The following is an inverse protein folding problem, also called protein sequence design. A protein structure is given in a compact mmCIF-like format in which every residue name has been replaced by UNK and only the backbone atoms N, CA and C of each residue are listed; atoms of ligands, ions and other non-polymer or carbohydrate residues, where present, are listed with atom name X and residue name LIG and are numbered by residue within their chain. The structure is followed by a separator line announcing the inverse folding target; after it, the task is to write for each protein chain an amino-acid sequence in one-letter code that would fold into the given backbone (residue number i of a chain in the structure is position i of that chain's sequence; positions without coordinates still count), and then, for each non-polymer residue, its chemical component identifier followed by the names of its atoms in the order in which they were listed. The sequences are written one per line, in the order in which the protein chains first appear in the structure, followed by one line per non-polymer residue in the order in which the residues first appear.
data_IF_108253239177
#
_entry.id   IF_108253239177
#
_cell.length_a   1.000
_cell.length_b   1.000
_cell.length_c   1.000
_cell.angle_alpha   90.00
_cell.angle_beta   90.00
_cell.angle_gamma   90.00
#
_symmetry.space_group_name_H-M   'P 1'
#
loop_
_entity.id
_entity.type
_entity.pdbx_description
1 polymer ?
#
# COMPACT_ATOMS: atom_id res chain seq x y z
N UNK A 1 11.41 0.91 -6.09
CA UNK A 1 11.23 2.41 -6.61
C UNK A 1 10.09 3.48 -6.32
N UNK A 2 10.58 4.84 -6.34
CA UNK A 2 9.68 5.59 -6.00
C UNK A 2 8.78 6.03 -7.16
N UNK A 3 7.47 5.94 -7.51
CA UNK A 3 6.40 5.43 -7.71
C UNK A 3 4.94 5.49 -7.57
N UNK A 4 4.08 5.98 -8.41
CA UNK A 4 2.67 5.73 -8.47
C UNK A 4 2.47 4.04 -8.90
N UNK A 5 3.20 3.03 -9.81
CA UNK A 5 2.65 1.87 -9.80
C UNK A 5 2.52 1.04 -8.40
N UNK A 6 1.40 -0.29 -8.87
CA UNK A 6 0.82 -1.21 -7.69
C UNK A 6 2.07 -1.59 -6.86
N UNK A 7 3.10 -2.15 -7.36
CA UNK A 7 4.79 -2.49 -6.84
C UNK A 7 5.58 -1.35 -6.95
N UNK A 8 5.30 -0.13 -6.83
CA UNK A 8 6.06 1.46 -5.87
C UNK A 8 5.25 1.93 -4.86
N UNK A 9 6.27 2.61 -3.80
CA UNK A 9 5.65 3.20 -3.10
C UNK A 9 6.63 4.28 -2.56
N UNK A 10 6.21 5.39 -1.76
CA UNK A 10 6.78 6.67 -2.17
C UNK A 10 6.50 6.81 -0.46
N UNK A 11 7.83 7.76 0.44
CA UNK A 11 7.86 8.01 1.83
C UNK A 11 6.61 6.99 2.57
N UNK A 12 6.31 5.87 2.49
CA UNK A 12 5.71 5.40 3.37
C UNK A 12 6.02 5.43 5.09
N UNK A 13 4.92 6.00 6.36
CA UNK A 13 5.74 6.06 6.85
C UNK A 13 4.40 5.19 7.71
N UNK A 14 3.55 3.56 7.59
CA UNK A 14 2.76 3.32 8.79
C UNK A 14 2.85 1.61 7.96
N UNK A 15 3.02 0.97 8.46
CA UNK A 15 2.51 -0.83 7.87
C UNK A 15 1.49 -1.40 9.41
N UNK A 16 0.52 -2.45 8.90
CA UNK A 16 0.19 -2.78 9.75
C UNK A 16 -0.48 -4.32 8.66
N UNK A 17 -0.82 -5.47 9.93
CA UNK A 17 -0.88 -6.81 9.40
C UNK A 17 -2.40 -6.85 9.55
N UNK A 18 -3.34 -7.48 8.95
CA UNK A 18 -4.54 -8.03 9.53
C UNK A 18 -4.23 -9.46 10.30
N UNK A 19 -5.44 -9.57 11.32
CA UNK A 19 -5.32 -10.37 12.07
C UNK A 19 -5.03 -11.73 11.92
N UNK A 20 -5.15 -12.44 10.92
CA UNK A 20 -4.44 -13.44 10.41
C UNK A 20 -2.91 -13.50 9.61
N UNK A 21 -2.19 -12.45 9.43
CA UNK A 21 -1.63 -12.41 8.87
C UNK A 21 -1.42 -12.60 7.57
N UNK A 22 -2.57 -12.58 6.76
CA UNK A 22 -2.86 -13.02 5.30
C UNK A 22 -2.87 -11.58 4.02
N UNK A 23 -2.75 -10.20 4.51
CA UNK A 23 -3.29 -8.57 4.57
C UNK A 23 -1.96 -8.00 4.62
N UNK A 24 -0.58 -7.01 4.39
CA UNK A 24 -0.17 -6.10 4.60
C UNK A 24 -0.55 -5.09 4.02
N UNK A 25 -0.86 -4.36 4.97
CA UNK A 25 -1.35 -2.28 4.58
C UNK A 25 -0.31 -1.50 4.88
N UNK A 26 0.10 -0.80 3.76
CA UNK A 26 1.23 0.70 3.84
C UNK A 26 0.77 1.64 3.26
N UNK A 27 0.92 2.41 4.49
CA UNK A 27 0.82 4.10 4.40
C UNK A 27 1.68 4.69 3.37
N UNK A 28 0.94 4.75 2.15
CA UNK A 28 1.70 4.81 0.89
C UNK A 28 2.17 6.94 0.68
N UNK A 29 2.19 7.35 1.45
CA UNK A 29 1.88 8.47 2.10
C UNK A 29 2.11 9.66 0.88
N UNK A 30 3.39 9.70 0.41
CA UNK A 30 3.48 10.58 -0.70
C UNK A 30 2.57 10.47 -1.98
N UNK A 31 2.21 9.16 -2.36
CA UNK A 31 0.85 8.59 -3.16
C UNK A 31 -0.60 9.02 -2.35
N UNK A 32 -0.29 9.35 -1.62
CA UNK A 32 -1.98 9.90 -0.75
C UNK A 32 -2.63 8.80 -0.46
N UNK A 33 -2.45 7.45 -0.86
CA UNK A 33 -3.03 6.29 -0.94
C UNK A 33 -2.74 5.18 0.63
N UNK A 34 -3.63 4.08 0.99
CA UNK A 34 -3.36 2.71 1.47
C UNK A 34 -2.97 1.99 0.39
N UNK A 35 -2.70 0.86 0.42
CA UNK A 35 -1.82 -0.06 -0.68
C UNK A 35 -2.10 -1.46 0.61
N UNK A 36 -2.68 -2.26 0.31
CA UNK A 36 -2.89 -3.85 0.72
C UNK A 36 -2.37 -4.92 -0.41
N UNK A 37 -1.69 -5.52 0.65
CA UNK A 37 -0.90 -6.50 0.16
C UNK A 37 -1.18 -8.20 0.07
N UNK A 38 -1.35 -8.91 -0.54
CA UNK A 38 -1.76 -9.88 -0.21
C UNK A 38 -0.44 -11.21 0.21
N UNK A 39 -0.64 -11.86 1.08
CA UNK A 39 0.49 -12.70 1.22
C UNK A 39 1.13 -13.62 0.25
N UNK A 40 2.30 -12.98 -0.46
CA UNK A 40 3.47 -13.51 -1.43
C UNK A 40 2.77 -12.97 -2.64
N UNK A 41 1.96 -11.72 -2.77
CA UNK A 41 1.74 -10.52 -3.91
C UNK A 41 2.68 -10.00 -4.60
N UNK A 42 3.31 -9.97 -5.58
CA UNK A 42 4.03 -9.34 -6.19
C UNK A 42 3.71 -7.95 -6.21
N UNK A 43 2.38 -7.39 -6.43
CA UNK A 43 1.82 -6.20 -6.46
C UNK A 43 0.63 -6.20 -5.62
N UNK A 44 0.26 -4.67 -5.29
CA UNK A 44 -0.21 -4.04 -4.67
C UNK A 44 -2.36 -3.86 -4.79
N UNK A 45 -2.92 -3.73 -4.39
CA UNK A 45 -4.25 -2.99 -4.48
C UNK A 45 -4.60 -1.89 -3.88
N UNK A 46 -5.11 -0.46 -4.30
CA UNK A 46 -5.55 0.48 -3.67
C UNK A 46 -6.60 0.31 -2.55
N UNK A 47 -6.63 0.58 -1.23
CA UNK A 47 -7.71 -0.14 -0.45
C UNK A 47 -8.27 1.33 -0.35
N UNK A 48 -7.44 2.20 -0.11
CA UNK A 48 -8.49 3.30 0.13
C UNK A 48 -7.57 4.70 -0.09
N UNK A 49 -8.09 5.88 -0.88
CA UNK A 49 -7.12 6.93 -0.74
C UNK A 49 -6.75 6.82 -2.35
N UNK A 50 -5.83 7.82 -2.51
CA UNK A 50 -5.88 8.02 -4.13
C UNK A 50 -6.60 9.16 -5.08
N UNK A 51 -7.63 9.23 -4.09
CA UNK A 51 -9.04 10.31 -5.11
C UNK A 51 -8.19 11.74 -4.58
N UNK A 52 -7.25 12.26 -4.33
CA UNK A 52 -7.06 13.70 -3.98
C UNK A 52 -6.96 14.26 -5.42
N UNK A 53 -7.76 15.39 -5.79
CA UNK A 53 -7.06 16.25 -6.84
C UNK A 53 -6.56 17.47 -6.53
#
# INVERSE_FOLDING_TARGET
GNGSALNQLNNNCGLALNENSSTLYIADTNNHRIMSYASGAATGTVAAGGNGA
#
